data_IF_384096497967
#
_entry.id   IF_384096497967
#
_cell.length_a   1.000
_cell.length_b   1.000
_cell.length_c   1.000
_cell.angle_alpha   90.00
_cell.angle_beta   90.00
_cell.angle_gamma   90.00
#
_symmetry.space_group_name_H-M   'P 1'
#
loop_
_entity.id
_entity.type
_entity.pdbx_description
1 polymer ?
#
# COMPACT_ATOMS: atom_id res chain seq x y z
N UNK A 1 9.27 -6.18 2.55
CA UNK A 1 8.43 -8.01 3.04
C UNK A 1 8.12 -7.82 1.44
N UNK A 2 8.45 -9.45 1.47
CA UNK A 2 8.20 -9.75 0.02
C UNK A 2 7.10 -10.16 -0.15
N UNK A 3 6.22 -9.76 -1.16
CA UNK A 3 5.20 -9.83 -1.76
C UNK A 3 4.65 -10.77 -1.96
N UNK A 4 5.08 -12.58 -2.12
CA UNK A 4 4.86 -13.62 -1.52
C UNK A 4 3.83 -14.26 -0.32
N UNK A 5 4.54 -13.56 1.04
CA UNK A 5 3.96 -13.73 2.12
C UNK A 5 2.72 -13.25 2.54
N UNK A 6 1.94 -12.37 1.56
CA UNK A 6 0.72 -12.10 1.87
C UNK A 6 -0.50 -12.98 1.50
N UNK A 7 -1.22 -13.45 2.54
CA UNK A 7 -2.36 -14.67 1.69
C UNK A 7 -3.47 -13.15 0.97
N UNK A 8 -3.47 -12.45 0.53
CA UNK A 8 -4.14 -11.41 0.24
C UNK A 8 -4.43 -11.98 -1.97
N UNK A 9 -6.15 -11.90 -2.08
CA UNK A 9 -6.37 -12.02 -3.49
C UNK A 9 -5.85 -10.37 -4.20
N UNK A 10 -4.64 -11.13 -4.70
CA UNK A 10 -3.78 -9.70 -6.24
C UNK A 10 -4.75 -9.35 -6.72
N UNK A 11 -6.01 -9.49 -7.20
CA UNK A 11 -6.58 -8.90 -7.89
C UNK A 11 -7.89 -8.20 -7.33
N UNK A 12 -8.21 -8.02 -6.06
CA UNK A 12 -8.95 -6.88 -5.46
C UNK A 12 -8.12 -6.09 -4.55
N UNK A 13 -6.88 -5.78 -4.32
CA UNK A 13 -6.27 -4.56 -4.17
C UNK A 13 -5.63 -4.21 -4.96
N UNK A 14 -6.18 -2.66 -5.54
CA UNK A 14 -5.70 -1.83 -6.29
C UNK A 14 -4.17 -1.25 -5.87
N UNK A 15 -4.25 -1.27 -4.42
CA UNK A 15 -2.60 -0.72 -4.46
C UNK A 15 -1.39 -1.37 -4.77
N UNK A 16 -1.48 -2.57 -5.36
CA UNK A 16 -0.60 -2.88 -5.94
C UNK A 16 -0.47 -3.34 -7.31
N UNK A 17 -1.34 -2.57 -8.00
CA UNK A 17 -1.55 -2.32 -9.36
C UNK A 17 -0.10 -1.32 -9.79
N UNK A 18 0.08 -1.38 -10.74
CA UNK A 18 1.57 -0.48 -11.21
C UNK A 18 1.27 0.64 -11.40
N UNK A 19 0.43 1.19 -12.22
CA UNK A 19 -0.14 2.48 -11.54
C UNK A 19 -0.42 3.03 -11.06
N UNK A 20 -1.02 2.22 -9.63
CA UNK A 20 -2.00 3.26 -8.44
C UNK A 20 -0.07 3.19 -7.63
N UNK A 21 0.72 2.04 -7.57
CA UNK A 21 2.00 2.66 -6.81
C UNK A 21 2.86 4.14 -7.46
N UNK A 22 2.77 4.11 -8.95
CA UNK A 22 3.44 4.85 -9.20
C UNK A 22 2.87 6.62 -9.02
N UNK A 23 1.48 6.39 -8.88
CA UNK A 23 0.47 7.56 -8.32
C UNK A 23 1.12 7.59 -7.30
N UNK A 24 0.84 6.85 -5.96
CA UNK A 24 1.15 7.02 -4.72
C UNK A 24 2.88 7.61 -4.45
N UNK A 25 3.63 7.42 -5.34
CA UNK A 25 4.94 7.55 -5.76
C UNK A 25 5.32 9.15 -5.70
N UNK A 26 4.44 9.44 -6.84
CA UNK A 26 4.35 10.52 -7.21
C UNK A 26 4.12 11.77 -6.32
N UNK A 27 2.49 11.33 -5.70
CA UNK A 27 2.16 12.14 -4.92
C UNK A 27 3.25 12.23 -3.74
N UNK A 28 3.73 11.23 -2.99
CA UNK A 28 4.60 11.12 -1.60
C UNK A 28 6.08 12.04 -1.67
N UNK A 29 6.65 12.04 -3.45
CA UNK A 29 7.49 12.55 -3.88
C UNK A 29 7.32 14.24 -3.83
N UNK A 30 6.33 14.62 -3.93
CA UNK A 30 5.69 16.25 -3.83
C UNK A 30 5.95 16.62 -2.99
N UNK A 31 5.99 16.26 -1.17
CA UNK A 31 6.06 16.13 0.08
C UNK A 31 7.40 15.73 0.80
N UNK A 32 7.92 15.24 0.00
CA UNK A 32 8.64 14.30 0.69
C UNK A 32 9.98 14.36 0.03
N UNK A 33 11.31 14.00 0.73
CA UNK A 33 12.78 14.26 -0.07
C UNK A 33 12.89 12.65 -0.46
N UNK A 34 13.66 12.55 -1.39
CA UNK A 34 14.10 10.99 -1.93
C UNK A 34 14.03 9.94 -1.10
N UNK A 35 14.89 10.54 0.30
CA UNK A 35 15.49 9.92 0.87
C UNK A 35 14.13 9.07 1.93
N UNK A 36 13.12 10.18 1.82
CA UNK A 36 12.25 9.21 3.15
C UNK A 36 10.91 8.76 1.90
N UNK A 37 10.94 8.97 0.85
CA UNK A 37 9.68 8.60 -0.04
C UNK A 37 9.78 7.28 0.10
N UNK A 38 10.46 6.59 -0.28
CA UNK A 38 10.85 5.06 0.10
C UNK A 38 9.97 4.46 1.50
N UNK A 39 10.36 4.88 2.81
CA UNK A 39 9.82 5.08 4.00
C UNK A 39 8.66 5.17 4.42
N UNK A 40 8.11 6.87 3.63
CA UNK A 40 6.88 6.81 3.82
C UNK A 40 6.04 6.06 2.86
N UNK A 41 6.25 5.39 1.88
CA UNK A 41 5.64 4.21 0.76
C UNK A 41 5.43 3.42 1.92
N UNK A 42 6.48 2.51 2.78
CA UNK A 42 6.09 1.43 3.11
C UNK A 42 5.42 1.46 4.60
N UNK A 43 5.37 2.44 5.29
CA UNK A 43 4.30 3.15 5.70
C UNK A 43 2.82 3.28 6.16
N UNK A 44 2.83 3.79 4.44
CA UNK A 44 1.24 4.01 3.63
C UNK A 44 0.93 2.38 3.05
N UNK A 45 1.26 1.48 2.85
CA UNK A 45 1.20 0.22 2.98
C UNK A 45 1.13 -0.83 3.85
N UNK A 46 1.72 -0.44 5.32
CA UNK A 46 1.40 -1.00 6.04
C UNK A 46 -0.04 -0.91 6.38
N UNK A 47 -0.09 0.98 6.71
CA UNK A 47 -1.29 1.39 7.03
C UNK A 47 -2.89 0.79 6.25
N UNK A 48 -2.45 0.31 5.13
CA UNK A 48 -3.56 0.07 4.35
C UNK A 48 -4.08 -1.85 4.45
N UNK A 49 -2.53 -2.61 5.21
CA UNK A 49 -2.56 -3.60 5.43
C UNK A 49 -3.43 -3.56 6.57
N UNK A 50 -3.14 -2.88 7.89
CA UNK A 50 -3.95 -2.58 8.97
C UNK A 50 -5.74 -2.21 8.47
N UNK A 51 -6.13 -1.24 7.91
CA UNK A 51 -7.28 -0.66 7.08
C UNK A 51 -7.85 -2.11 6.60
N UNK A 52 -6.89 -3.11 6.02
CA UNK A 52 -8.22 -4.33 5.04
C UNK A 52 -8.28 -5.03 6.38
N UNK A 53 -7.51 -5.74 6.91
CA UNK A 53 -7.48 -6.67 7.87
C UNK A 53 -8.82 -6.24 9.07
N UNK A 54 -9.10 -4.54 9.27
CA UNK A 54 -10.29 -4.32 9.80
C UNK A 54 -11.54 -4.26 8.90
N UNK A 55 -11.21 -4.79 7.54
CA UNK A 55 -12.71 -4.64 6.30
C UNK A 55 -12.98 -5.50 6.70
N UNK A 56 -12.12 -6.66 6.57
CA UNK A 56 -13.03 -8.03 6.75
C UNK A 56 -13.35 -8.32 7.68
N UNK A 57 -13.51 -7.81 8.45
CA UNK A 57 -14.67 -8.37 9.62
C UNK A 57 -15.80 -7.96 9.50
N UNK A 58 -16.31 -7.07 9.02
CA UNK A 58 -17.64 -6.28 8.86
C UNK A 58 -18.74 -6.59 7.52
N UNK A 59 -18.08 -7.37 6.82
CA UNK A 59 -19.60 -7.86 5.52
C UNK A 59 -19.88 -9.33 6.09
N UNK A 60 -20.76 -9.32 7.05
CA UNK A 60 -21.96 -10.61 7.51
C UNK A 60 -23.49 -10.37 6.83
#
# INVERSE_FOLDING_TARGET
MEDKELVFDREHHILYTKQCREEILNKISLHYSAEDVEKIFTKVQLQYIEFLKDYRTDLG
#
